data_IF_386593641556
#
_entry.id   IF_386593641556
#
_cell.length_a   1.000
_cell.length_b   1.000
_cell.length_c   1.000
_cell.angle_alpha   90.00
_cell.angle_beta   90.00
_cell.angle_gamma   90.00
#
_symmetry.space_group_name_H-M   'P 1'
#
loop_
_entity.id
_entity.type
_entity.pdbx_description
1 polymer ?
#
# COMPACT_ATOMS: atom_id res chain seq x y z
N UNK A 1 -14.66 -10.21 -46.47
CA UNK A 1 -15.23 -11.17 -44.70
C UNK A 1 -14.20 -12.31 -44.67
N UNK A 2 -13.04 -12.62 -43.56
CA UNK A 2 -12.33 -13.17 -43.55
C UNK A 2 -12.47 -13.61 -41.93
N UNK A 3 -12.99 -14.61 -41.79
CA UNK A 3 -13.39 -15.54 -40.26
C UNK A 3 -12.14 -15.28 -39.40
N UNK A 4 -12.86 -14.97 -37.96
CA UNK A 4 -11.36 -14.59 -36.65
C UNK A 4 -11.67 -15.91 -36.35
N UNK A 5 -10.78 -16.94 -36.25
CA UNK A 5 -10.31 -17.82 -35.69
C UNK A 5 -10.44 -17.45 -34.39
N UNK A 6 -11.17 -17.93 -33.32
CA UNK A 6 -11.19 -18.25 -32.40
C UNK A 6 -10.15 -19.50 -31.54
N UNK A 7 -9.23 -18.85 -31.30
CA UNK A 7 -8.37 -19.67 -30.22
C UNK A 7 -9.00 -19.60 -28.96
N UNK A 8 -9.77 -20.36 -28.35
CA UNK A 8 -10.55 -20.37 -27.39
C UNK A 8 -9.33 -21.43 -25.52
N UNK A 9 -8.59 -20.48 -25.56
CA UNK A 9 -8.25 -21.15 -24.53
C UNK A 9 -8.53 -20.69 -23.11
N UNK A 10 -9.14 -20.80 -22.09
CA UNK A 10 -9.88 -20.30 -20.81
C UNK A 10 -9.09 -19.29 -19.82
N UNK A 11 -8.37 -18.06 -20.48
CA UNK A 11 -7.87 -16.97 -19.86
C UNK A 11 -8.82 -16.43 -19.30
N UNK A 12 -8.79 -15.86 -18.29
CA UNK A 12 -9.54 -15.07 -16.91
C UNK A 12 -9.47 -14.14 -17.76
N UNK A 13 -9.68 -13.16 -18.32
CA UNK A 13 -8.94 -11.76 -18.27
C UNK A 13 -9.65 -10.29 -17.35
N UNK A 14 -8.54 -11.08 -16.84
CA UNK A 14 -8.37 -9.86 -15.39
C UNK A 14 -8.38 -8.24 -16.12
N UNK A 15 -9.80 -7.15 -16.04
CA UNK A 15 -10.09 -6.07 -16.42
C UNK A 15 -8.62 -5.09 -16.17
N UNK A 16 -8.42 -3.93 -16.47
CA UNK A 16 -6.90 -3.28 -15.88
C UNK A 16 -7.71 -2.42 -14.65
N UNK A 17 -8.66 -2.59 -14.50
CA UNK A 17 -9.25 -1.78 -13.24
C UNK A 17 -9.40 -2.86 -11.96
N UNK A 18 -9.62 -3.70 -12.52
CA UNK A 18 -9.57 -4.93 -11.54
C UNK A 18 -8.45 -5.26 -10.46
N UNK A 19 -7.39 -4.98 -11.92
CA UNK A 19 -5.85 -5.50 -11.57
C UNK A 19 -5.71 -4.19 -10.74
N UNK A 20 -6.09 -3.08 -11.39
CA UNK A 20 -5.11 -1.95 -10.51
C UNK A 20 -5.86 -1.97 -9.06
N UNK A 21 -7.37 -2.21 -8.67
CA UNK A 21 -8.08 -2.52 -7.61
C UNK A 21 -7.41 -3.51 -6.64
N UNK A 22 -7.13 -4.47 -6.94
CA UNK A 22 -6.17 -5.59 -6.41
C UNK A 22 -5.16 -5.14 -5.74
N UNK A 23 -4.55 -4.73 -6.59
CA UNK A 23 -2.81 -4.76 -6.20
C UNK A 23 -2.79 -3.18 -5.26
N UNK A 24 -4.24 -2.45 -5.51
CA UNK A 24 -3.68 -1.03 -4.07
C UNK A 24 -4.54 -1.77 -2.93
N UNK A 25 -5.21 -2.91 -2.97
CA UNK A 25 -5.84 -3.62 -1.83
C UNK A 25 -4.38 -4.06 -1.45
N UNK A 26 -3.67 -4.64 -2.21
CA UNK A 26 -2.58 -5.73 -1.29
C UNK A 26 -1.70 -4.82 -0.95
N UNK A 27 -0.92 -3.40 -1.59
CA UNK A 27 -0.23 -2.37 -1.22
C UNK A 27 -0.88 -2.02 0.02
N UNK A 28 -2.29 -1.74 0.47
CA UNK A 28 -2.77 -1.72 1.79
C UNK A 28 -2.38 -2.38 2.69
N UNK A 29 -2.71 -3.52 2.66
CA UNK A 29 -2.76 -5.03 3.42
C UNK A 29 -1.39 -4.87 3.73
N UNK A 30 -0.51 -5.24 3.03
CA UNK A 30 1.21 -4.72 3.41
C UNK A 30 1.26 -4.22 4.44
N UNK A 31 0.88 -2.24 4.08
CA UNK A 31 1.15 -1.44 5.00
C UNK A 31 0.31 -1.06 6.11
N UNK A 32 -0.44 -1.42 6.24
CA UNK A 32 -1.15 -2.07 7.65
C UNK A 32 -1.01 -2.67 8.77
N UNK A 33 -0.13 -4.16 8.16
CA UNK A 33 0.32 -4.70 8.81
C UNK A 33 1.97 -4.30 9.31
N UNK A 34 2.23 -3.38 8.79
CA UNK A 34 3.56 -3.05 9.11
C UNK A 34 3.74 -1.45 9.88
N UNK A 35 1.98 -1.17 10.56
CA UNK A 35 1.72 0.09 11.61
C UNK A 35 1.54 1.23 10.74
N UNK A 36 1.05 1.03 9.48
CA UNK A 36 0.48 2.36 9.11
C UNK A 36 -0.86 2.18 8.98
N UNK A 37 -1.69 3.34 9.18
CA UNK A 37 -3.40 3.68 8.90
C UNK A 37 -3.64 4.34 8.05
N UNK A 38 -4.97 3.90 6.81
CA UNK A 38 -5.17 4.49 6.06
C UNK A 38 -6.51 6.06 6.60
N UNK A 39 -5.67 7.14 5.90
CA UNK A 39 -6.27 8.59 5.63
C UNK A 39 -7.32 8.10 5.09
N UNK A 40 -8.59 9.28 5.57
CA UNK A 40 -9.50 9.58 4.26
C UNK A 40 -8.78 10.60 3.40
N UNK A 41 -8.98 10.27 2.12
CA UNK A 41 -8.45 11.66 1.29
C UNK A 41 -8.90 12.74 1.09
N UNK A 42 -10.00 12.84 1.98
CA UNK A 42 -11.08 14.29 2.08
C UNK A 42 -10.62 14.72 3.55
N UNK A 43 -10.24 13.87 4.65
CA UNK A 43 -9.63 14.46 6.02
C UNK A 43 -8.38 15.02 6.09
N UNK A 44 -7.51 14.71 5.16
CA UNK A 44 -6.07 14.97 4.78
C UNK A 44 -6.16 17.13 4.55
N UNK A 45 -7.33 17.12 4.10
CA UNK A 45 -7.48 18.68 3.63
C UNK A 45 -8.04 19.73 4.19
N UNK A 46 -8.08 19.91 5.94
CA UNK A 46 -8.57 20.53 6.49
C UNK A 46 -7.76 22.16 6.95
N UNK A 47 -6.47 22.20 5.88
CA UNK A 47 -5.72 23.20 6.03
C UNK A 47 -5.79 24.03 4.58
N UNK A 48 -6.58 23.77 3.82
CA UNK A 48 -6.35 24.90 2.65
C UNK A 48 -7.68 24.62 2.34
N UNK A 49 -7.96 26.09 1.48
CA UNK A 49 -9.39 26.85 2.32
C UNK A 49 -10.51 26.47 1.18
N UNK A 50 -11.84 26.51 2.11
CA UNK A 50 -12.85 26.02 1.75
C UNK A 50 -13.57 26.68 0.41
N UNK A 51 -12.87 27.18 -0.28
CA UNK A 51 -13.34 28.10 -0.86
C UNK A 51 -13.36 27.04 -2.61
N UNK A 52 -14.27 25.93 -2.70
CA UNK A 52 -14.42 25.28 -4.30
C UNK A 52 -13.83 25.01 -4.76
N UNK A 53 -13.00 24.34 -4.13
CA UNK A 53 -12.49 23.27 -5.11
C UNK A 53 -12.88 21.77 -5.41
N UNK A 54 -13.07 21.84 -6.65
CA UNK A 54 -14.16 20.74 -6.96
C UNK A 54 -13.65 18.83 -6.91
N UNK A 55 -13.30 18.82 -5.36
CA UNK A 55 -12.78 17.47 -5.01
C UNK A 55 -12.71 15.76 -5.33
N UNK A 56 -13.51 16.21 -6.44
CA UNK A 56 -13.92 14.89 -7.34
C UNK A 56 -13.19 14.38 -8.14
N UNK A 57 -12.27 15.22 -8.80
CA UNK A 57 -10.75 14.87 -9.86
C UNK A 57 -9.71 14.19 -9.02
N UNK A 58 -9.87 14.28 -7.60
CA UNK A 58 -7.78 14.41 -7.23
C UNK A 58 -7.97 12.25 -7.10
N UNK A 59 -6.84 11.95 -7.96
CA UNK A 59 -6.46 10.93 -7.91
C UNK A 59 -5.35 10.23 -7.60
N UNK A 60 -5.04 9.93 -6.66
CA UNK A 60 -4.16 9.44 -5.74
C UNK A 60 -4.76 8.10 -5.02
N UNK A 61 -3.93 7.25 -5.49
CA UNK A 61 -4.58 5.96 -4.91
C UNK A 61 -4.92 5.47 -3.29
N UNK A 62 -3.81 5.84 -2.85
CA UNK A 62 -3.72 5.54 -1.25
C UNK A 62 -3.06 6.95 -0.29
N UNK A 63 -3.39 6.81 0.65
CA UNK A 63 -3.11 7.93 1.92
C UNK A 63 -3.36 7.60 3.22
N UNK A 64 -1.69 7.13 3.50
CA UNK A 64 -1.51 6.51 4.83
C UNK A 64 -0.40 7.39 5.73
N UNK A 65 -0.66 6.99 7.10
CA UNK A 65 -0.04 7.47 8.18
C UNK A 65 0.90 6.56 8.65
N UNK A 66 1.98 7.07 9.22
CA UNK A 66 2.89 5.86 9.75
C UNK A 66 2.80 6.06 11.20
N UNK A 67 2.32 5.45 12.20
CA UNK A 67 1.78 5.65 13.31
C UNK A 67 2.82 6.07 14.67
N UNK A 68 3.94 5.37 14.32
CA UNK A 68 5.32 5.24 15.11
C UNK A 68 6.23 7.05 15.01
N UNK A 69 5.89 7.63 13.74
CA UNK A 69 6.37 8.86 13.21
C UNK A 69 5.45 10.11 12.90
N UNK A 70 3.99 9.82 12.81
CA UNK A 70 3.16 10.40 12.53
C UNK A 70 3.13 11.22 11.13
N UNK A 71 4.22 10.45 10.43
CA UNK A 71 4.50 10.75 8.93
C UNK A 71 3.69 10.48 7.74
N UNK A 72 3.05 11.35 7.23
CA UNK A 72 1.80 11.09 6.27
C UNK A 72 2.33 10.80 3.92
N UNK A 73 1.74 9.90 4.55
CA UNK A 73 2.19 9.63 2.90
C UNK A 73 1.31 9.25 1.99
N UNK A 74 1.99 9.69 0.73
CA UNK A 74 0.62 9.59 -0.27
C UNK A 74 1.46 8.73 -1.41
N UNK A 75 0.47 7.95 -1.94
CA UNK A 75 0.81 6.83 -2.75
C UNK A 75 0.16 6.74 -3.88
N UNK A 76 1.09 6.17 -4.99
CA UNK A 76 1.02 5.86 -6.56
C UNK A 76 0.85 4.74 -6.71
N UNK A 77 -0.11 3.61 -7.37
CA UNK A 77 0.38 2.26 -7.41
C UNK A 77 0.37 1.78 -8.78
N UNK A 78 1.61 1.43 -9.56
CA UNK A 78 0.99 0.90 -11.12
C UNK A 78 1.04 -0.64 -10.56
N UNK A 79 0.69 -0.58 -11.34
CA UNK A 79 0.41 -2.86 -11.64
C UNK A 79 0.65 -2.95 -13.07
N UNK A 80 1.20 -3.64 -13.59
CA UNK A 80 1.44 -4.63 -14.69
C UNK A 80 0.54 -6.25 -14.95
N UNK A 81 0.25 -6.47 -16.04
CA UNK A 81 0.54 -7.62 -16.53
C UNK A 81 1.50 -8.05 -16.38
N UNK A 82 2.45 -8.04 -16.53
CA UNK A 82 3.74 -8.80 -17.08
C UNK A 82 5.04 -8.10 -16.26
N UNK A 83 5.65 -9.03 -15.02
CA UNK A 83 6.58 -8.89 -14.18
C UNK A 83 7.79 -8.21 -15.20
N UNK A 84 8.20 -8.47 -16.34
CA UNK A 84 9.06 -7.41 -16.93
C UNK A 84 8.83 -6.01 -17.42
N UNK A 85 7.88 -5.59 -16.73
CA UNK A 85 7.55 -4.16 -17.55
C UNK A 85 7.73 -3.18 -15.89
N UNK A 86 8.24 -2.99 -16.40
CA UNK A 86 9.39 -1.61 -15.31
C UNK A 86 8.44 0.02 -15.52
N UNK A 87 8.13 0.39 -14.55
CA UNK A 87 7.67 1.87 -14.07
C UNK A 87 9.16 2.82 -14.65
N UNK A 88 8.59 3.42 -15.57
CA UNK A 88 9.68 4.68 -16.07
C UNK A 88 9.70 5.80 -15.64
N UNK A 89 10.67 6.73 -16.13
CA UNK A 89 10.61 8.25 -15.84
C UNK A 89 9.46 8.68 -16.12
N UNK A 90 8.69 8.41 -17.08
CA UNK A 90 7.61 9.05 -17.11
C UNK A 90 6.37 9.25 -16.03
N UNK A 91 6.03 8.44 -15.99
CA UNK A 91 5.03 7.76 -14.47
C UNK A 91 5.80 8.19 -13.93
N UNK A 92 6.84 8.24 -13.34
CA UNK A 92 7.24 9.05 -11.60
C UNK A 92 7.36 10.63 -11.50
N UNK A 93 7.44 11.06 -13.48
CA UNK A 93 7.39 12.64 -13.25
C UNK A 93 6.21 13.23 -13.01
N UNK A 94 5.22 12.48 -13.84
CA UNK A 94 3.68 12.65 -13.33
C UNK A 94 3.57 12.42 -12.41
N UNK A 95 3.71 11.54 -11.25
CA UNK A 95 3.41 11.29 -10.14
C UNK A 95 3.87 12.83 -9.30
N UNK A 96 5.55 13.04 -9.58
CA UNK A 96 5.87 13.86 -8.86
C UNK A 96 5.15 15.31 -8.95
N UNK A 97 4.62 15.44 -10.43
CA UNK A 97 4.00 17.08 -10.97
C UNK A 97 2.88 17.07 -10.74
N UNK A 98 1.81 16.03 -10.17
CA UNK A 98 0.71 15.89 -9.51
C UNK A 98 0.76 16.23 -8.09
N UNK A 99 1.83 15.54 -7.21
CA UNK A 99 1.92 16.05 -5.99
C UNK A 99 2.18 16.95 -5.71
N UNK A 100 3.41 18.07 -6.29
CA UNK A 100 3.29 19.37 -6.36
C UNK A 100 2.52 20.65 -6.57
N UNK A 101 1.44 20.13 -6.80
CA UNK A 101 0.49 20.90 -7.48
C UNK A 101 -0.23 20.77 -5.92
N UNK A 102 -0.20 19.82 -4.53
CA UNK A 102 -0.99 19.67 -3.44
C UNK A 102 -0.74 19.81 -2.51
N UNK A 103 0.90 19.93 -2.34
CA UNK A 103 1.07 19.64 -1.14
C UNK A 103 1.96 20.66 -0.20
N UNK A 104 1.25 21.06 0.96
CA UNK A 104 1.51 21.50 2.12
C UNK A 104 2.83 20.50 2.21
N UNK A 105 3.98 21.42 3.04
CA UNK A 105 5.40 21.38 3.04
C UNK A 105 5.72 19.87 4.22
N UNK A 106 4.83 18.85 4.36
CA UNK A 106 4.96 17.46 5.46
C UNK A 106 4.57 16.03 4.83
N UNK A 107 4.14 15.89 3.11
CA UNK A 107 4.17 14.34 3.16
C UNK A 107 5.35 13.85 2.43
N UNK A 108 5.28 12.38 2.55
CA UNK A 108 6.31 11.88 1.78
C UNK A 108 5.45 11.42 0.43
N UNK A 109 6.33 11.79 -0.94
CA UNK A 109 5.63 10.75 -1.75
C UNK A 109 6.07 9.68 -2.00
N UNK A 110 5.54 8.24 -2.31
CA UNK A 110 5.50 6.80 -2.53
C UNK A 110 5.25 6.71 -3.48
N UNK A 111 6.18 5.58 -4.58
CA UNK A 111 5.08 4.94 -5.40
C UNK A 111 5.53 3.70 -5.23
N UNK A 112 4.52 2.92 -5.59
CA UNK A 112 4.60 1.53 -5.18
C UNK A 112 4.11 0.63 -6.84
N UNK A 113 5.19 -0.31 -7.10
CA UNK A 113 4.67 -1.34 -8.19
C UNK A 113 4.71 -2.79 -7.49
N UNK A 114 4.69 -3.73 -8.74
CA UNK A 114 4.08 -5.08 -8.37
C UNK A 114 5.78 -5.83 -8.97
N UNK A 115 6.24 -5.15 -10.01
CA UNK A 115 7.56 -4.91 -10.33
C UNK A 115 8.54 -4.93 -9.89
N UNK A 116 9.28 -3.55 -11.10
CA UNK A 116 10.81 -2.53 -10.80
C UNK A 116 10.11 -1.29 -11.31
N UNK A 117 11.62 -0.69 -10.79
CA UNK A 117 11.63 0.62 -11.83
C UNK A 117 12.92 0.53 -12.45
N UNK A 118 13.01 1.67 -14.19
CA UNK A 118 13.83 1.91 -14.55
C UNK A 118 15.25 2.46 -14.18
N UNK A 119 16.47 2.70 -14.25
CA UNK A 119 17.39 3.61 -13.59
C UNK A 119 17.00 4.47 -13.50
N UNK A 120 16.72 5.28 -14.83
CA UNK A 120 16.02 6.67 -14.75
C UNK A 120 14.68 7.22 -13.91
N UNK A 121 14.10 6.52 -13.70
CA UNK A 121 13.27 6.93 -12.52
C UNK A 121 13.36 7.00 -11.34
N UNK A 122 14.14 5.68 -10.76
CA UNK A 122 15.05 5.99 -9.73
C UNK A 122 15.74 7.32 -9.37
N UNK A 123 16.52 7.34 -10.33
CA UNK A 123 17.90 8.65 -9.99
C UNK A 123 16.93 9.66 -10.35
N UNK A 124 15.72 9.72 -10.89
CA UNK A 124 14.91 11.23 -10.50
C UNK A 124 14.10 11.10 -9.17
N UNK A 125 13.32 10.21 -8.92
CA UNK A 125 12.76 10.24 -7.61
C UNK A 125 14.18 10.20 -6.51
N UNK A 126 15.23 9.85 -6.64
CA UNK A 126 16.11 10.07 -5.62
C UNK A 126 16.40 11.60 -5.61
N UNK A 127 16.41 12.28 -6.55
CA UNK A 127 16.43 13.99 -6.72
C UNK A 127 15.65 14.16 -6.36
N UNK A 128 14.30 14.08 -6.64
CA UNK A 128 12.98 14.44 -6.45
C UNK A 128 12.63 14.06 -4.89
N UNK A 129 13.05 13.10 -4.03
CA UNK A 129 12.54 12.84 -2.77
C UNK A 129 11.35 11.96 -2.18
N UNK A 130 11.61 11.03 -3.91
CA UNK A 130 9.99 10.30 -4.21
C UNK A 130 10.46 8.90 -3.63
N UNK A 131 9.97 8.19 -2.49
CA UNK A 131 10.26 7.26 -1.89
C UNK A 131 9.86 6.32 -2.94
N UNK A 132 10.29 5.06 -2.88
CA UNK A 132 10.13 4.05 -4.07
C UNK A 132 9.96 2.88 -3.35
N UNK A 133 8.80 1.64 -3.43
CA UNK A 133 8.57 0.25 -3.43
C UNK A 133 9.08 -0.53 -4.43
N UNK A 134 9.19 -1.68 -4.87
CA UNK A 134 9.16 -2.37 -5.85
C UNK A 134 8.68 -3.70 -5.22
N UNK A 135 8.45 -4.79 -6.49
CA UNK A 135 7.61 -5.97 -6.09
C UNK A 135 8.17 -6.56 -4.99
N UNK A 136 9.57 -6.80 -5.24
CA UNK A 136 10.91 -7.19 -4.03
C UNK A 136 10.37 -6.60 -2.49
N UNK A 137 10.69 -5.79 -2.29
CA UNK A 137 10.13 -4.58 -1.40
C UNK A 137 8.88 -4.85 -0.83
N UNK A 138 8.11 -5.12 -1.66
CA UNK A 138 6.52 -5.04 -1.35
C UNK A 138 6.28 -6.76 -0.76
N UNK A 139 6.81 -7.77 -1.59
CA UNK A 139 6.80 -9.26 -0.96
C UNK A 139 7.34 -9.30 0.55
N UNK A 140 8.46 -8.41 0.26
CA UNK A 140 9.21 -8.37 1.93
C UNK A 140 8.64 -7.52 2.55
N UNK A 141 7.80 -6.61 3.04
CA UNK A 141 6.59 -5.75 3.72
C UNK A 141 5.73 -6.99 4.52
N UNK A 142 5.05 -7.38 2.83
CA UNK A 142 3.97 -8.53 3.15
C UNK A 142 4.28 -9.62 4.35
N UNK A 143 5.87 -10.25 4.27
CA UNK A 143 6.82 -11.10 4.95
C UNK A 143 6.90 -10.71 6.36
N UNK A 144 7.23 -9.30 6.65
CA UNK A 144 7.01 -9.34 7.53
C UNK A 144 5.94 -8.52 8.76
N UNK A 145 5.18 -8.15 7.96
CA UNK A 145 3.52 -8.21 8.50
C UNK A 145 3.15 -9.73 8.90
N UNK A 146 3.09 -10.40 8.23
CA UNK A 146 3.01 -12.03 8.64
C UNK A 146 3.83 -12.39 9.69
N UNK A 147 4.95 -12.12 9.80
CA UNK A 147 5.21 -12.70 11.24
C UNK A 147 4.82 -11.95 12.42
N UNK A 148 4.91 -10.37 11.89
CA UNK A 148 3.87 -9.79 13.09
C UNK A 148 2.76 -10.13 13.66
N UNK A 149 1.82 -10.79 12.51
CA UNK A 149 0.59 -11.21 13.43
C UNK A 149 0.88 -12.52 13.69
N UNK A 150 1.97 -13.29 12.89
CA UNK A 150 1.78 -14.71 13.76
C UNK A 150 3.00 -14.74 14.75
N UNK A 151 3.32 -13.87 15.50
CA UNK A 151 3.62 -13.38 16.43
C UNK A 151 2.48 -12.91 17.29
N UNK A 152 2.14 -11.74 17.09
CA UNK A 152 0.67 -11.52 18.06
C UNK A 152 -0.22 -12.70 18.25
N UNK A 153 -0.38 -13.67 17.18
CA UNK A 153 -1.27 -14.92 17.53
C UNK A 153 -0.71 -16.17 18.90
N UNK A 154 0.53 -16.11 18.37
CA UNK A 154 1.50 -16.91 19.82
C UNK A 154 1.23 -16.35 21.05
N UNK A 155 1.52 -14.38 21.23
CA UNK A 155 1.23 -14.21 22.48
C UNK A 155 -0.33 -14.25 23.16
N UNK A 156 -0.92 -14.22 22.31
CA UNK A 156 -2.10 -14.14 22.69
C UNK A 156 -2.84 -15.59 23.06
N UNK A 157 -2.10 -16.68 22.16
CA UNK A 157 -2.40 -18.11 22.62
C UNK A 157 -1.50 -18.41 24.26
N UNK A 158 -0.13 -18.00 24.09
CA UNK A 158 0.32 -17.95 25.95
C UNK A 158 -0.30 -17.09 26.79
N UNK A 159 -0.54 -16.31 26.35
CA UNK A 159 -1.53 -14.94 27.64
C UNK A 159 -3.11 -16.34 28.13
N UNK A 160 -3.68 -16.78 26.93
CA UNK A 160 -4.75 -17.65 27.35
C UNK A 160 -4.52 -18.73 28.32
N UNK A 161 -3.52 -19.66 27.61
CA UNK A 161 -2.86 -21.03 28.39
C UNK A 161 -2.42 -20.51 29.75
N UNK A 162 -1.68 -19.07 29.84
CA UNK A 162 -1.45 -18.55 31.52
C UNK A 162 -2.46 -18.17 32.00
N UNK A 163 -3.46 -18.00 32.27
CA UNK A 163 -4.19 -17.50 32.69
C UNK A 163 -5.47 -18.81 32.74
N UNK A 164 -5.23 -19.73 31.86
CA UNK A 164 -6.23 -20.93 32.33
C UNK A 164 -5.61 -21.54 33.35
N UNK A 165 -3.83 -21.86 33.15
CA UNK A 165 -3.53 -22.34 34.19
C UNK A 165 -3.34 -21.48 35.74
N UNK A 166 -3.37 -20.35 35.96
CA UNK A 166 -3.60 -19.45 36.65
C UNK A 166 -4.75 -20.03 37.64
N UNK A 167 -5.79 -19.31 36.42
CA UNK A 167 -7.64 -20.12 37.37
C UNK A 167 -7.25 -21.30 37.92
N UNK A 168 -7.08 -22.22 37.05
CA UNK A 168 -7.02 -24.03 37.62
C UNK A 168 -6.47 -24.10 38.68
N UNK A 169 -4.89 -23.10 39.01
CA UNK A 169 -4.45 -23.07 40.76
C UNK A 169 -5.17 -22.60 41.63
N UNK A 170 -5.98 -21.93 41.29
CA UNK A 170 -6.59 -20.96 42.19
C UNK A 170 -7.73 -21.82 42.75
N UNK A 171 -8.49 -22.39 41.94
CA UNK A 171 -9.74 -23.52 42.20
C UNK A 171 -9.22 -24.24 43.03
N UNK A 172 -8.23 -25.07 43.34
CA UNK A 172 -8.01 -26.00 43.63
C UNK A 172 -7.31 -25.90 45.02
N UNK A 173 -6.62 -24.99 45.54
CA UNK A 173 -6.52 -24.53 46.67
C UNK A 173 -7.86 -23.84 48.23
N UNK A 174 -9.06 -24.00 47.43
CA UNK A 174 -10.29 -23.34 48.32
C UNK A 174 -11.03 -25.14 48.26
N UNK A 175 -10.33 -26.53 48.41
CA UNK A 175 -11.13 -27.10 48.74
C UNK A 175 -10.12 -28.18 49.88
#
# INVERSE_FOLDING_TARGET
MKGKERKTVGLISISSTDLGRSFERRVLDAFLGNGYVRMKKNHWMRNYDFISDPATKREYDLVLMRISSLQVYVLECKAHYSSDSLVGLEEVTEFHIKLVNYNGLRTVPLMVTDSGFTRCAKQYAGKNRISLVSGADLLALERSASLVQRLKGRFLSVAYSSAEHAFGSAVRGCL
#
